data_IF_942671382687
#
_entry.id   IF_942671382687
#
_cell.length_a   1.000
_cell.length_b   1.000
_cell.length_c   1.000
_cell.angle_alpha   90.00
_cell.angle_beta   90.00
_cell.angle_gamma   90.00
#
_symmetry.space_group_name_H-M   'P 1'
#
loop_
_entity.id
_entity.type
_entity.pdbx_description
1 polymer ?
#
# COMPACT_ATOMS: atom_id res chain seq x y z
N UNK A 1 2.95 47.38 10.72
CA UNK A 1 1.88 47.12 11.34
C UNK A 1 2.28 45.70 12.24
N UNK A 2 3.25 45.11 13.18
CA UNK A 2 3.27 44.11 13.85
C UNK A 2 2.89 43.55 14.64
N UNK A 3 2.10 42.44 14.47
CA UNK A 3 1.73 41.42 15.29
C UNK A 3 2.50 40.44 15.46
N UNK A 4 2.61 40.48 16.51
CA UNK A 4 3.51 39.36 17.69
C UNK A 4 2.16 38.08 17.93
N UNK A 5 2.22 37.20 17.30
CA UNK A 5 1.73 35.77 17.93
C UNK A 5 2.43 35.65 18.66
N UNK A 6 1.76 34.87 19.96
CA UNK A 6 2.64 34.32 21.32
C UNK A 6 2.69 32.93 20.55
N UNK A 7 3.88 32.57 20.56
CA UNK A 7 4.32 31.14 20.98
C UNK A 7 4.30 30.26 21.97
N UNK A 8 2.75 29.28 21.74
CA UNK A 8 2.92 29.01 23.19
C UNK A 8 3.92 27.57 23.00
N UNK A 9 5.18 27.80 24.23
CA UNK A 9 6.22 27.03 24.40
C UNK A 9 5.50 25.45 25.09
N UNK A 10 5.45 24.27 24.54
CA UNK A 10 5.13 23.07 25.26
C UNK A 10 6.12 22.90 25.90
N UNK A 11 7.18 23.35 26.13
CA UNK A 11 8.63 23.03 26.80
C UNK A 11 7.93 23.42 27.94
N UNK A 12 6.95 24.13 28.36
CA UNK A 12 6.57 24.51 30.12
C UNK A 12 5.77 23.52 30.70
N UNK A 13 5.27 22.45 29.27
CA UNK A 13 4.51 21.52 30.20
C UNK A 13 5.03 20.12 30.65
N UNK A 14 6.05 20.06 29.77
CA UNK A 14 7.23 18.91 30.15
C UNK A 14 8.02 19.18 31.34
N UNK A 15 8.38 20.31 31.48
CA UNK A 15 9.47 20.63 32.70
C UNK A 15 8.73 20.52 34.11
N UNK A 16 7.36 21.12 33.96
CA UNK A 16 6.62 20.73 35.45
C UNK A 16 5.76 19.13 35.54
N UNK A 17 6.33 18.33 34.61
CA UNK A 17 6.28 16.87 34.84
C UNK A 17 7.94 16.31 35.38
N UNK A 18 8.43 16.80 35.90
CA UNK A 18 9.98 15.53 35.94
C UNK A 18 9.87 16.36 37.25
N UNK A 19 9.55 16.74 38.22
CA UNK A 19 10.06 17.05 39.46
C UNK A 19 8.80 16.28 40.57
N UNK A 20 8.78 15.12 40.76
CA UNK A 20 8.30 13.98 41.51
C UNK A 20 8.69 13.31 41.62
N UNK A 21 10.29 12.89 41.90
CA UNK A 21 11.19 12.05 42.46
C UNK A 21 10.49 11.88 43.89
N UNK A 22 10.27 10.67 44.58
CA UNK A 22 10.45 10.37 45.80
C UNK A 22 9.68 11.44 47.03
N UNK A 23 8.38 10.97 47.10
CA UNK A 23 7.35 11.18 48.19
C UNK A 23 6.78 10.43 48.64
N UNK A 24 7.07 9.68 50.49
CA UNK A 24 6.32 8.88 50.34
C UNK A 24 5.51 9.29 51.03
N UNK A 25 4.02 8.20 50.93
CA UNK A 25 2.78 8.54 50.36
C UNK A 25 2.38 8.44 52.02
N UNK A 26 2.62 9.45 52.73
CA UNK A 26 2.08 9.55 54.59
C UNK A 26 0.33 10.37 53.43
N UNK A 27 -0.69 9.73 53.07
CA UNK A 27 -1.64 10.49 53.18
C UNK A 27 -2.39 11.20 54.41
N UNK A 28 -2.01 12.21 54.85
CA UNK A 28 -2.46 12.62 55.80
C UNK A 28 -4.05 13.71 55.12
N UNK A 29 -4.84 12.98 55.54
CA UNK A 29 -5.74 13.35 55.32
C UNK A 29 -7.03 14.08 56.78
N UNK A 30 -7.09 15.18 56.69
CA UNK A 30 -7.92 16.20 58.44
C UNK A 30 -9.67 15.20 58.10
N UNK A 31 -9.46 15.01 59.41
CA UNK A 31 -10.49 14.84 59.51
C UNK A 31 -12.27 15.21 59.75
N UNK A 32 -13.13 14.72 59.82
CA UNK A 32 -14.14 14.90 61.02
C UNK A 32 -14.61 13.62 61.80
N UNK A 33 -14.41 14.29 63.33
CA UNK A 33 -14.68 13.30 64.42
C UNK A 33 -16.01 12.35 64.69
N UNK A 34 -15.65 11.58 63.91
CA UNK A 34 -16.90 10.70 64.31
C UNK A 34 -16.46 9.35 64.12
N UNK A 35 -16.89 7.82 64.56
CA UNK A 35 -16.22 6.75 64.49
C UNK A 35 -15.93 6.01 63.48
N UNK A 36 -14.56 5.82 63.21
CA UNK A 36 -13.55 5.16 62.48
C UNK A 36 -14.78 4.50 61.02
N UNK A 37 -14.73 5.46 59.59
CA UNK A 37 -15.39 5.29 58.54
C UNK A 37 -15.25 4.18 58.38
N UNK A 38 -15.88 3.43 57.52
CA UNK A 38 -15.51 1.85 56.91
C UNK A 38 -14.84 1.88 55.79
N UNK A 39 -14.29 3.46 55.21
CA UNK A 39 -13.17 3.14 54.51
C UNK A 39 -11.92 3.38 55.05
N UNK A 40 -12.20 3.34 56.07
CA UNK A 40 -10.45 3.54 57.08
C UNK A 40 -10.36 2.14 57.63
N UNK A 41 -11.48 1.48 57.92
CA UNK A 41 -11.59 0.01 58.28
C UNK A 41 -10.99 -0.88 57.23
N UNK A 42 -11.45 -0.80 56.11
CA UNK A 42 -11.08 -1.42 55.08
C UNK A 42 -9.65 -1.47 54.39
N UNK A 43 -9.08 0.08 54.45
CA UNK A 43 -7.97 0.87 54.56
C UNK A 43 -6.96 -0.34 55.14
N UNK A 44 -7.37 0.00 56.61
CA UNK A 44 -6.18 -0.79 58.02
C UNK A 44 -6.34 -2.13 57.52
N UNK A 45 -7.20 -3.02 56.77
CA UNK A 45 -7.32 -4.78 56.62
C UNK A 45 -6.86 -4.78 55.08
N UNK A 46 -6.56 -4.17 54.24
CA UNK A 46 -6.26 -4.10 53.06
C UNK A 46 -4.76 -3.79 53.58
N UNK A 47 -4.36 -2.95 53.97
CA UNK A 47 -2.63 -2.60 54.18
C UNK A 47 -2.13 -3.91 55.54
N UNK A 48 -2.73 -4.29 56.06
CA UNK A 48 -2.44 -5.55 57.16
C UNK A 48 -2.31 -6.74 55.58
N UNK A 49 -3.03 -7.25 54.56
CA UNK A 49 -3.19 -7.84 53.88
C UNK A 49 -1.90 -8.13 53.02
N UNK A 50 -1.40 -6.95 52.26
CA UNK A 50 -0.46 -6.31 51.90
C UNK A 50 1.06 -6.64 52.83
N UNK A 51 1.22 -5.97 53.82
CA UNK A 51 1.87 -6.68 54.74
C UNK A 51 2.27 -7.81 54.97
N UNK A 52 1.19 -8.86 55.06
CA UNK A 52 1.54 -9.89 55.41
C UNK A 52 2.14 -11.01 54.51
N UNK A 53 1.85 -10.52 53.21
CA UNK A 53 2.56 -11.15 51.89
C UNK A 53 2.07 -12.81 52.11
N UNK A 54 0.92 -13.19 52.35
CA UNK A 54 0.26 -14.34 52.45
C UNK A 54 -0.99 -14.79 52.35
N UNK A 55 -1.48 -16.13 51.81
CA UNK A 55 -3.13 -16.49 51.72
C UNK A 55 -3.40 -16.48 52.53
N UNK A 56 -4.96 -15.94 53.11
CA UNK A 56 -5.39 -16.12 53.96
C UNK A 56 -6.98 -17.41 54.12
N UNK A 57 -7.34 -17.99 54.52
CA UNK A 57 -8.81 -18.49 54.43
C UNK A 57 -9.81 -17.01 55.15
N UNK A 58 -11.15 -17.81 55.11
CA UNK A 58 -12.18 -16.84 55.47
C UNK A 58 -12.16 -16.83 57.27
N UNK A 59 -11.92 -18.29 57.71
CA UNK A 59 -11.72 -18.32 59.26
C UNK A 59 -10.56 -17.63 59.87
N UNK A 60 -9.46 -17.58 58.73
CA UNK A 60 -8.08 -16.99 59.25
C UNK A 60 -8.81 -15.23 59.68
N UNK A 61 -9.25 -15.26 58.86
CA UNK A 61 -9.33 -13.28 58.81
C UNK A 61 -10.39 -12.92 59.55
N UNK A 62 -11.34 -13.73 59.73
CA UNK A 62 -12.09 -13.79 60.71
C UNK A 62 -11.40 -13.86 62.52
N UNK A 63 -10.61 -14.45 62.40
CA UNK A 63 -9.64 -14.05 63.60
C UNK A 63 -8.21 -12.99 64.11
N UNK A 64 -7.68 -12.52 62.64
CA UNK A 64 -6.79 -11.93 62.76
C UNK A 64 -7.14 -10.34 62.46
N UNK A 65 -8.34 -10.50 61.90
CA UNK A 65 -9.02 -8.86 61.48
C UNK A 65 -9.58 -7.90 62.58
N UNK A 66 -10.48 -8.91 63.50
CA UNK A 66 -11.10 -7.65 64.48
C UNK A 66 -9.99 -7.04 65.77
N UNK A 67 -9.03 -7.98 65.77
CA UNK A 67 -7.68 -6.75 66.74
C UNK A 67 -7.22 -5.75 65.60
N UNK A 68 -6.81 -5.78 64.44
CA UNK A 68 -6.05 -5.21 63.57
C UNK A 68 -6.88 -4.23 63.00
N UNK A 69 -8.24 -4.44 62.67
CA UNK A 69 -9.14 -3.21 62.11
C UNK A 69 -9.78 -3.21 63.00
N UNK A 70 -9.89 -2.68 64.17
CA UNK A 70 -10.62 -2.09 65.39
C UNK A 70 -12.12 -2.76 64.46
N UNK A 71 -12.81 -4.21 64.34
CA UNK A 71 -14.15 -4.23 63.79
C UNK A 71 -14.37 -5.32 64.42
N UNK A 72 -16.10 -5.67 64.53
CA UNK A 72 -16.99 -6.56 64.66
C UNK A 72 -16.55 -7.65 63.99
N UNK A 73 -15.76 -9.10 64.84
CA UNK A 73 -16.21 -10.34 64.06
C UNK A 73 -16.97 -10.42 63.02
N UNK A 74 -18.41 -10.08 63.17
CA UNK A 74 -19.73 -10.66 62.06
C UNK A 74 -19.20 -9.80 60.97
N UNK A 75 -18.27 -8.28 61.36
CA UNK A 75 -18.76 -7.40 60.01
C UNK A 75 -17.39 -7.63 58.86
N UNK A 76 -16.50 -8.90 59.44
CA UNK A 76 -15.12 -9.33 58.66
C UNK A 76 -15.93 -9.56 57.19
N UNK A 77 -17.02 -10.41 57.22
CA UNK A 77 -17.34 -10.73 55.86
C UNK A 77 -18.06 -9.48 54.82
N UNK A 78 -18.98 -8.88 55.13
CA UNK A 78 -19.30 -7.58 54.73
C UNK A 78 -17.85 -5.94 54.20
N UNK A 79 -17.00 -6.35 55.13
CA UNK A 79 -15.67 -5.62 54.62
C UNK A 79 -14.92 -6.23 53.50
N UNK A 80 -14.61 -7.51 53.73
CA UNK A 80 -14.02 -8.48 52.63
C UNK A 80 -14.67 -8.57 51.28
N UNK A 81 -15.96 -8.65 51.38
CA UNK A 81 -16.61 -8.45 49.87
C UNK A 81 -16.65 -7.35 49.59
N UNK A 82 -16.73 -6.21 50.31
CA UNK A 82 -16.57 -4.76 49.50
C UNK A 82 -15.31 -4.55 49.16
N UNK A 83 -13.79 -4.89 49.75
CA UNK A 83 -13.09 -4.73 49.19
C UNK A 83 -12.93 -5.35 47.67
N UNK A 84 -13.00 -6.57 48.18
CA UNK A 84 -12.96 -7.68 46.31
C UNK A 84 -13.76 -7.05 45.93
N UNK A 85 -15.23 -6.46 46.36
CA UNK A 85 -16.07 -6.09 44.94
C UNK A 85 -15.34 -4.42 44.02
N UNK A 86 -14.55 -3.79 44.90
CA UNK A 86 -13.84 -2.85 44.82
C UNK A 86 -12.31 -3.16 43.80
N UNK A 87 -12.14 -4.37 44.09
CA UNK A 87 -10.86 -5.10 42.97
C UNK A 87 -9.29 -4.92 43.90
N UNK A 88 -9.63 -4.40 44.79
CA UNK A 88 -8.29 -4.32 45.64
C UNK A 88 -7.93 -5.57 46.99
N UNK A 89 -8.82 -6.79 46.34
CA UNK A 89 -8.54 -7.94 47.21
C UNK A 89 -8.96 -9.07 45.88
N UNK A 90 -8.09 -9.88 45.84
CA UNK A 90 -8.09 -11.30 44.87
C UNK A 90 -8.70 -12.35 45.88
N UNK A 91 -9.56 -13.33 45.12
CA UNK A 91 -11.15 -14.40 45.64
C UNK A 91 -10.27 -15.27 44.70
N UNK A 92 -9.73 -16.40 44.98
CA UNK A 92 -9.61 -17.68 44.22
C UNK A 92 -10.22 -18.82 45.03
N UNK A 93 -10.79 -19.44 44.41
CA UNK A 93 -11.56 -20.92 44.66
C UNK A 93 -10.36 -22.13 44.84
N UNK A 94 -9.82 -22.60 45.84
CA UNK A 94 -9.17 -23.45 45.78
C UNK A 94 -9.78 -24.78 46.57
N UNK A 95 -9.94 -25.38 45.83
CA UNK A 95 -11.00 -26.93 46.57
C UNK A 95 -12.58 -26.55 46.77
N UNK A 96 -12.42 -26.94 48.26
CA UNK A 96 -13.95 -26.47 48.64
C UNK A 96 -13.66 -25.33 49.17
N UNK A 97 -12.47 -24.66 49.61
CA UNK A 97 -12.42 -23.12 50.12
C UNK A 97 -12.26 -21.99 48.97
N UNK A 98 -12.81 -20.93 49.93
CA UNK A 98 -11.87 -19.68 49.15
C UNK A 98 -10.88 -18.87 49.98
N UNK A 99 -9.57 -18.10 48.75
CA UNK A 99 -8.70 -18.06 49.34
C UNK A 99 -8.68 -16.52 49.49
N UNK A 100 -7.85 -15.56 50.26
CA UNK A 100 -8.21 -14.17 49.68
C UNK A 100 -6.57 -14.04 49.79
N UNK A 101 -6.14 -12.38 49.57
CA UNK A 101 -4.86 -12.08 49.36
C UNK A 101 -5.02 -10.81 48.69
N UNK A 102 -4.28 -9.79 48.93
CA UNK A 102 -3.56 -8.80 48.16
C UNK A 102 -2.27 -8.78 48.24
N UNK A 103 -1.42 -7.94 47.01
CA UNK A 103 -0.16 -7.68 47.40
C UNK A 103 -0.38 -5.91 46.53
N UNK A 104 0.75 -5.37 47.51
CA UNK A 104 0.76 -3.73 47.29
C UNK A 104 1.56 -3.32 46.11
N UNK A 105 2.43 -4.03 45.23
CA UNK A 105 3.03 -4.52 43.86
C UNK A 105 1.61 -4.10 43.12
N UNK A 106 1.10 -4.69 43.06
CA UNK A 106 0.19 -4.70 41.94
C UNK A 106 -0.53 -3.63 41.05
N UNK A 107 -0.95 -2.64 42.45
CA UNK A 107 -1.73 -1.78 42.23
C UNK A 107 -0.32 -0.70 41.12
N UNK A 108 0.73 -0.33 41.87
CA UNK A 108 1.87 0.27 41.54
C UNK A 108 2.02 -0.35 40.23
N UNK A 109 2.12 -1.65 39.48
CA UNK A 109 2.46 -2.32 38.41
C UNK A 109 0.93 -2.07 37.22
N UNK A 110 0.48 -1.94 37.89
CA UNK A 110 -1.17 -1.69 37.05
C UNK A 110 -0.93 -0.27 36.38
N UNK A 111 -0.42 0.81 37.73
CA UNK A 111 -0.43 2.00 37.31
C UNK A 111 0.77 2.44 36.30
N UNK A 112 1.37 1.77 36.39
CA UNK A 112 3.04 1.78 35.50
C UNK A 112 2.28 1.56 34.38
N UNK A 113 1.72 0.31 33.94
CA UNK A 113 1.32 -0.40 32.79
C UNK A 113 -0.05 1.09 32.12
N UNK A 114 -0.57 1.37 32.43
CA UNK A 114 -1.53 2.10 32.25
C UNK A 114 -0.99 3.81 31.86
N UNK A 115 0.30 4.20 32.45
CA UNK A 115 1.28 5.36 32.53
C UNK A 115 1.65 4.85 30.72
N UNK A 116 2.53 3.94 30.93
CA UNK A 116 3.18 2.89 29.38
C UNK A 116 2.38 2.77 28.20
N UNK A 117 1.24 2.57 28.24
CA UNK A 117 0.12 2.68 27.43
C UNK A 117 -0.23 4.01 27.19
N UNK A 118 -1.08 5.41 28.06
CA UNK A 118 -0.97 6.58 27.31
C UNK A 118 0.40 6.91 26.91
N UNK A 119 1.38 7.06 27.17
CA UNK A 119 2.36 7.39 27.10
C UNK A 119 3.29 7.11 25.27
N UNK A 120 2.49 6.08 25.18
CA UNK A 120 3.07 5.09 23.59
C UNK A 120 1.54 5.89 22.58
N UNK A 121 0.07 6.17 22.90
CA UNK A 121 -0.68 6.78 22.85
C UNK A 121 -0.22 8.63 22.47
N UNK A 122 0.36 9.03 23.33
CA UNK A 122 0.62 10.30 23.35
C UNK A 122 2.24 10.27 22.07
N UNK A 123 2.76 9.80 21.89
CA UNK A 123 3.76 9.31 20.81
C UNK A 123 3.27 9.50 19.82
N UNK A 124 2.07 8.48 19.45
CA UNK A 124 1.39 8.02 18.18
C UNK A 124 0.49 9.24 17.66
N UNK A 125 0.21 9.92 18.69
CA UNK A 125 -0.52 11.52 18.29
C UNK A 125 0.51 12.42 17.39
N UNK A 126 0.99 12.38 18.45
CA UNK A 126 2.43 13.13 18.07
C UNK A 126 3.12 12.84 16.26
N UNK A 127 3.33 12.21 16.15
CA UNK A 127 4.02 11.17 15.24
C UNK A 127 2.77 11.61 13.89
N UNK A 128 1.63 11.63 14.16
CA UNK A 128 0.23 11.95 13.05
C UNK A 128 0.48 13.31 13.13
N UNK A 129 0.35 13.81 14.18
CA UNK A 129 0.31 15.57 14.19
C UNK A 129 1.32 15.75 12.94
N UNK A 130 3.07 15.33 13.30
CA UNK A 130 3.68 15.63 12.52
C UNK A 130 3.80 15.32 11.22
N UNK A 131 3.21 14.51 11.10
CA UNK A 131 2.97 13.83 9.03
C UNK A 131 1.93 14.94 8.76
N UNK A 132 1.09 15.38 9.63
CA UNK A 132 -0.05 15.88 8.92
C UNK A 132 0.12 17.65 8.65
N UNK A 133 1.47 18.13 9.94
CA UNK A 133 1.63 19.22 9.53
C UNK A 133 3.00 19.29 8.20
N UNK A 134 3.66 18.49 7.66
CA UNK A 134 4.48 18.06 6.69
C UNK A 134 3.15 17.95 5.53
N UNK A 135 2.06 17.61 5.84
CA UNK A 135 1.09 17.57 4.24
C UNK A 135 1.13 18.65 4.48
N UNK A 136 0.50 19.67 5.47
CA UNK A 136 -0.27 21.17 5.40
C UNK A 136 0.70 21.96 4.78
N UNK A 137 1.86 21.65 5.07
CA UNK A 137 3.38 22.63 4.82
C UNK A 137 3.51 22.53 3.12
N UNK A 138 3.56 20.76 2.69
CA UNK A 138 3.42 21.05 1.48
C UNK A 138 2.60 21.02 0.30
N UNK A 139 1.15 21.17 1.02
CA UNK A 139 0.20 21.63 0.06
C UNK A 139 0.21 23.33 0.22
N UNK A 140 0.74 23.84 1.53
CA UNK A 140 0.74 25.76 1.02
C UNK A 140 1.76 25.93 0.11
N UNK A 141 2.97 25.50 -0.26
CA UNK A 141 4.18 25.29 -0.42
C UNK A 141 3.51 25.14 -2.27
N UNK A 142 2.18 24.07 -2.50
CA UNK A 142 2.43 24.07 -4.07
C UNK A 142 1.09 24.69 -4.40
N UNK A 143 0.56 25.38 -3.40
CA UNK A 143 -0.48 26.64 -3.52
C UNK A 143 0.31 27.61 -3.80
N UNK A 144 1.35 27.98 -3.28
CA UNK A 144 2.02 28.92 -3.50
C UNK A 144 2.88 29.39 -4.95
N UNK A 145 3.31 27.84 -4.96
CA UNK A 145 3.51 27.94 -6.39
C UNK A 145 2.81 27.80 -8.16
N UNK A 146 1.38 27.43 -6.97
CA UNK A 146 0.32 27.70 -8.03
C UNK A 146 -0.18 29.19 -8.32
N UNK A 147 -0.42 29.84 -6.88
CA UNK A 147 -0.66 30.84 -6.97
C UNK A 147 0.89 32.08 -7.84
N UNK A 148 1.49 31.27 -7.42
CA UNK A 148 3.07 32.69 -8.26
C UNK A 148 3.27 32.16 -10.04
N UNK A 149 2.40 31.27 -10.12
CA UNK A 149 1.71 30.35 -11.71
C UNK A 149 1.35 31.15 -12.34
N UNK A 150 -0.27 31.39 -11.57
CA UNK A 150 -1.32 32.36 -11.64
C UNK A 150 -1.07 34.09 -11.78
N UNK A 151 -0.31 34.44 -10.84
CA UNK A 151 0.06 35.46 -10.87
C UNK A 151 0.85 36.18 -11.93
N UNK A 152 1.38 35.49 -12.95
CA UNK A 152 2.55 36.02 -14.37
C UNK A 152 1.12 36.23 -15.39
N UNK A 153 -0.35 35.71 -15.17
CA UNK A 153 -1.47 36.30 -16.26
C UNK A 153 -2.88 36.70 -15.33
N UNK A 154 -3.29 37.38 -16.37
CA UNK A 154 -4.60 37.86 -15.57
C UNK A 154 -5.48 36.44 -15.23
N UNK A 155 -6.78 36.25 -14.55
CA UNK A 155 -7.13 35.37 -14.22
C UNK A 155 -8.14 34.88 -15.70
N UNK A 156 -8.28 35.85 -16.79
CA UNK A 156 -8.80 35.05 -17.72
C UNK A 156 -7.49 34.87 -18.76
N UNK A 157 -6.64 34.51 -18.65
CA UNK A 157 -4.84 34.02 -19.43
C UNK A 157 -5.01 32.87 -19.08
N UNK A 158 -4.71 32.79 -17.56
CA UNK A 158 -5.16 31.13 -16.62
C UNK A 158 -6.26 30.46 -17.51
N UNK A 159 -7.59 31.07 -17.38
CA UNK A 159 -8.60 30.23 -18.09
C UNK A 159 -8.39 30.15 -19.66
N UNK A 160 -7.70 30.87 -20.37
CA UNK A 160 -7.42 30.91 -21.55
C UNK A 160 -6.37 29.26 -21.93
N UNK A 161 -5.63 29.55 -21.01
CA UNK A 161 -4.52 28.42 -20.92
C UNK A 161 -5.12 27.59 -20.34
N UNK A 162 -6.18 26.71 -19.86
CA UNK A 162 -6.68 25.84 -19.45
C UNK A 162 -7.79 25.37 -20.72
N UNK A 163 -8.40 26.10 -20.47
CA UNK A 163 -9.39 25.88 -21.64
C UNK A 163 -8.81 25.19 -23.53
N UNK A 164 -7.30 26.12 -23.56
CA UNK A 164 -6.23 25.54 -24.61
C UNK A 164 -5.49 23.85 -24.26
N UNK A 165 -5.47 24.05 -22.78
CA UNK A 165 -4.50 22.47 -22.30
C UNK A 165 -5.79 21.71 -22.83
N UNK A 166 -7.27 21.87 -22.45
CA UNK A 166 -8.28 20.68 -22.25
C UNK A 166 -8.43 20.50 -24.21
N UNK A 167 -8.63 21.50 -24.44
CA UNK A 167 -8.69 21.46 -26.19
C UNK A 167 -7.75 20.58 -26.34
N UNK A 168 -6.35 20.53 -26.23
CA UNK A 168 -5.05 19.39 -26.46
C UNK A 168 -5.11 18.24 -25.92
N UNK A 169 -5.71 18.68 -25.01
CA UNK A 169 -5.91 16.55 -24.31
C UNK A 169 -6.64 16.15 -25.21
N UNK A 170 -8.22 16.86 -25.54
CA UNK A 170 -8.84 16.10 -26.32
C UNK A 170 -8.38 15.78 -27.43
N UNK A 171 -7.81 16.48 -28.34
CA UNK A 171 -7.30 16.20 -29.26
C UNK A 171 -5.92 14.95 -29.56
N UNK A 172 -5.36 15.05 -28.23
CA UNK A 172 -4.50 13.91 -28.07
C UNK A 172 -5.30 12.44 -27.89
N UNK A 173 -6.19 12.59 -27.44
CA UNK A 173 -6.95 11.38 -26.69
C UNK A 173 -7.70 10.63 -27.91
N UNK A 174 -8.25 11.77 -29.02
CA UNK A 174 -8.47 11.41 -30.40
C UNK A 174 -7.34 10.43 -31.36
N UNK A 175 -6.43 11.43 -31.11
CA UNK A 175 -5.24 10.80 -32.31
C UNK A 175 -5.21 9.80 -31.59
N UNK A 176 -4.68 9.67 -29.99
CA UNK A 176 -4.07 8.04 -29.68
C UNK A 176 -5.69 6.75 -29.76
N UNK A 177 -6.98 7.07 -30.20
CA UNK A 177 -7.97 5.86 -30.63
C UNK A 177 -8.09 6.05 -31.70
N UNK A 178 -7.69 6.98 -33.01
CA UNK A 178 -7.33 6.90 -34.30
C UNK A 178 -6.31 5.68 -34.65
N UNK A 179 -4.73 6.07 -33.98
CA UNK A 179 -3.59 5.26 -33.79
C UNK A 179 -3.90 4.12 -33.09
N UNK A 180 -4.41 3.65 -32.67
CA UNK A 180 -4.95 1.92 -31.58
C UNK A 180 -5.73 1.62 -32.70
N UNK A 181 -7.03 2.57 -33.40
CA UNK A 181 -7.42 1.57 -34.14
C UNK A 181 -6.78 1.03 -35.79
N UNK A 182 -5.97 2.11 -35.94
CA UNK A 182 -4.81 1.73 -37.21
C UNK A 182 -3.53 0.70 -36.69
N UNK A 183 -3.36 0.76 -35.71
CA UNK A 183 -2.86 -0.59 -35.20
C UNK A 183 -3.72 -1.88 -35.37
N UNK A 184 -4.54 -2.08 -34.96
CA UNK A 184 -5.45 -2.97 -34.40
C UNK A 184 -5.76 -3.61 -36.31
N UNK A 185 -6.46 -2.19 -36.67
CA UNK A 185 -6.65 -2.95 -38.41
C UNK A 185 -5.90 -2.98 -39.28
N UNK A 186 -4.52 -3.15 -38.98
CA UNK A 186 -3.00 -3.82 -39.45
C UNK A 186 -2.48 -4.91 -38.83
N UNK A 187 -2.71 -4.89 -37.83
CA UNK A 187 -2.38 -6.38 -37.15
C UNK A 187 -3.31 -7.62 -37.37
N UNK A 188 -4.35 -7.13 -37.61
CA UNK A 188 -5.50 -8.03 -37.99
C UNK A 188 -5.49 -8.83 -39.36
N UNK A 189 -5.04 -8.00 -40.42
CA UNK A 189 -4.81 -8.24 -42.01
C UNK A 189 -3.51 -8.95 -42.13
N UNK A 190 -2.41 -8.73 -41.13
CA UNK A 190 -1.38 -9.62 -41.74
C UNK A 190 -0.19 -9.81 -40.24
N UNK A 191 -1.04 -11.21 -40.07
CA UNK A 191 0.28 -11.66 -38.88
C UNK A 191 1.90 -11.54 -39.31
N UNK A 192 2.65 -11.67 -38.40
CA UNK A 192 3.81 -11.80 -38.28
C UNK A 192 4.99 -12.70 -38.86
N UNK A 193 4.28 -13.99 -39.49
CA UNK A 193 4.46 -14.74 -40.25
C UNK A 193 4.03 -14.94 -42.03
N UNK A 194 2.93 -13.41 -42.01
CA UNK A 194 2.71 -13.34 -43.28
C UNK A 194 3.64 -13.15 -44.34
N UNK A 195 4.27 -12.26 -44.49
CA UNK A 195 5.77 -11.68 -44.84
C UNK A 195 6.44 -13.07 -45.48
N UNK A 196 6.95 -13.96 -43.89
CA UNK A 196 7.82 -14.75 -44.76
C UNK A 196 7.40 -15.80 -45.27
N UNK A 197 5.82 -15.86 -45.31
CA UNK A 197 5.47 -16.82 -45.82
C UNK A 197 5.49 -16.32 -47.25
N UNK A 198 4.94 -15.31 -48.00
CA UNK A 198 5.04 -14.89 -49.12
C UNK A 198 6.32 -14.62 -49.30
N UNK A 199 7.33 -14.43 -48.73
CA UNK A 199 8.90 -14.36 -49.67
C UNK A 199 8.81 -16.08 -49.95
N UNK A 200 8.54 -17.31 -48.90
CA UNK A 200 9.06 -18.38 -49.38
C UNK A 200 8.09 -18.72 -50.78
N UNK A 201 7.07 -18.78 -50.59
CA UNK A 201 6.32 -18.62 -51.90
C UNK A 201 7.13 -17.96 -53.03
N UNK A 202 7.36 -17.23 -53.26
CA UNK A 202 8.04 -16.15 -54.34
C UNK A 202 9.49 -16.63 -54.73
N UNK A 203 10.01 -17.20 -53.39
CA UNK A 203 11.44 -18.10 -53.84
C UNK A 203 10.84 -19.07 -54.39
N UNK A 204 9.87 -19.88 -53.85
CA UNK A 204 9.72 -21.34 -54.88
C UNK A 204 8.90 -20.87 -55.97
N UNK A 205 8.24 -19.95 -56.43
CA UNK A 205 7.56 -19.49 -57.94
C UNK A 205 8.75 -19.25 -58.66
N UNK A 206 9.98 -18.49 -58.28
CA UNK A 206 10.80 -18.47 -59.01
C UNK A 206 12.34 -19.50 -59.29
N UNK A 207 11.56 -20.12 -58.46
CA UNK A 207 12.94 -21.59 -58.67
C UNK A 207 11.74 -21.95 -59.75
N UNK A 208 10.67 -22.58 -59.66
CA UNK A 208 9.72 -23.31 -60.47
C UNK A 208 9.63 -22.59 -61.90
N UNK A 209 9.86 -20.95 -61.90
CA UNK A 209 9.58 -20.52 -63.31
C UNK A 209 11.37 -20.88 -64.48
N UNK A 210 12.04 -20.47 -63.12
CA UNK A 210 13.95 -20.90 -63.77
C UNK A 210 13.84 -22.62 -64.30
N UNK A 211 13.02 -23.23 -63.80
CA UNK A 211 12.95 -24.59 -63.98
C UNK A 211 12.82 -25.31 -65.05
N UNK A 212 11.31 -24.09 -65.26
CA UNK A 212 10.95 -24.36 -66.62
C UNK A 212 11.18 -23.87 -67.74
N UNK A 213 11.90 -22.60 -67.95
CA UNK A 213 12.89 -21.91 -68.93
C UNK A 213 13.71 -22.68 -69.08
N UNK A 214 14.51 -23.40 -67.99
CA UNK A 214 15.82 -24.15 -68.33
C UNK A 214 15.19 -25.48 -69.49
N UNK A 215 14.32 -26.16 -68.87
CA UNK A 215 13.27 -27.26 -69.64
C UNK A 215 13.21 -26.61 -71.07
N UNK A 216 12.50 -25.43 -71.01
CA UNK A 216 12.18 -24.72 -72.63
C UNK A 216 13.29 -24.71 -73.52
N UNK A 217 14.73 -24.10 -72.92
CA UNK A 217 15.70 -24.05 -73.41
C UNK A 217 16.55 -25.27 -74.00
N UNK A 218 16.12 -26.66 -73.62
CA UNK A 218 16.97 -28.28 -73.94
C UNK A 218 16.27 -28.50 -74.77
N UNK A 219 14.30 -28.24 -74.65
CA UNK A 219 13.42 -28.43 -75.59
C UNK A 219 13.98 -27.75 -77.10
N UNK A 220 14.28 -25.99 -76.62
CA UNK A 220 14.77 -25.45 -78.35
C UNK A 220 15.96 -26.61 -78.68
N UNK A 221 16.76 -26.63 -77.78
CA UNK A 221 18.63 -27.32 -78.26
C UNK A 221 17.90 -28.71 -79.05
N UNK A 222 17.42 -29.14 -78.46
CA UNK A 222 17.01 -30.34 -79.00
C UNK A 222 16.07 -30.37 -80.89
N UNK A 223 15.26 -29.40 -80.40
CA UNK A 223 14.63 -29.46 -81.76
C UNK A 223 15.35 -28.67 -82.73
N UNK A 224 16.59 -27.37 -82.59
CA UNK A 224 17.66 -27.09 -83.55
C UNK A 224 18.27 -28.47 -83.89
N UNK A 225 18.55 -29.53 -83.22
CA UNK A 225 19.54 -30.64 -83.96
C UNK A 225 18.89 -31.35 -84.35
N UNK A 226 17.24 -31.77 -84.65
CA UNK A 226 16.16 -32.54 -84.80
C UNK A 226 16.20 -32.07 -86.50
N UNK A 227 16.37 -30.21 -86.57
CA UNK A 227 15.82 -29.36 -87.66
C UNK A 227 17.18 -29.62 -88.36
N UNK A 228 18.23 -29.78 -88.36
CA UNK A 228 19.91 -29.68 -88.68
C UNK A 228 20.49 -28.39 -88.60
N UNK A 229 19.72 -27.23 -87.84
CA UNK A 229 19.76 -25.74 -87.51
C UNK A 229 19.10 -25.14 -89.01
N UNK A 230 17.87 -25.51 -89.33
CA UNK A 230 16.91 -24.86 -90.45
C UNK A 230 16.17 -24.14 -89.87
N UNK A 231 16.37 -22.59 -89.89
CA UNK A 231 16.09 -21.39 -89.48
C UNK A 231 14.56 -21.86 -90.04
N UNK A 232 14.30 -21.73 -90.82
CA UNK A 232 12.47 -21.19 -91.10
C UNK A 232 11.58 -22.26 -90.42
N UNK A 233 12.23 -23.02 -90.01
CA UNK A 233 11.53 -24.59 -89.42
C UNK A 233 11.52 -24.32 -87.82
N UNK A 234 12.25 -23.57 -87.74
CA UNK A 234 12.88 -23.44 -86.22
C UNK A 234 12.08 -22.73 -85.42
N UNK A 235 11.71 -21.58 -86.28
CA UNK A 235 11.08 -19.85 -86.43
C UNK A 235 9.28 -19.95 -86.62
N UNK A 236 9.23 -20.63 -87.34
CA UNK A 236 7.65 -21.57 -87.59
C UNK A 236 7.02 -22.19 -86.57
N UNK A 237 8.41 -23.10 -85.99
CA UNK A 237 7.44 -23.52 -84.22
C UNK A 237 7.71 -22.72 -83.47
N UNK A 238 8.94 -21.39 -83.34
CA UNK A 238 9.12 -20.64 -82.09
C UNK A 238 7.48 -19.64 -82.18
N UNK A 239 6.68 -19.08 -83.59
CA UNK A 239 5.76 -18.50 -83.46
C UNK A 239 4.54 -19.40 -83.47
N UNK A 240 4.47 -20.28 -83.27
CA UNK A 240 3.35 -21.16 -83.22
C UNK A 240 3.06 -21.43 -81.50
N UNK A 241 4.47 -22.09 -81.06
CA UNK A 241 4.35 -22.19 -79.46
C UNK A 241 4.35 -21.17 -78.36
N UNK A 242 5.10 -20.30 -78.56
CA UNK A 242 4.66 -18.84 -77.92
C UNK A 242 4.16 -17.52 -78.43
N UNK A 243 3.78 -17.83 -79.69
CA UNK A 243 2.32 -16.78 -79.72
C UNK A 243 3.25 -15.24 -79.84
N UNK A 244 2.24 -14.44 -79.16
CA UNK A 244 2.85 -12.72 -79.55
C UNK A 244 4.02 -12.70 -78.58
N UNK A 245 4.65 -13.72 -77.93
CA UNK A 245 5.42 -13.43 -76.86
C UNK A 245 7.02 -13.86 -77.45
N UNK A 246 6.79 -14.22 -78.71
CA UNK A 246 7.98 -14.32 -79.13
C UNK A 246 8.71 -12.88 -79.86
N UNK A 247 9.73 -12.80 -80.13
CA UNK A 247 10.23 -11.39 -80.19
C UNK A 247 11.65 -12.28 -81.45
N UNK A 248 11.25 -11.94 -82.63
CA UNK A 248 12.49 -12.50 -83.58
C UNK A 248 13.41 -11.30 -83.59
N UNK A 249 14.74 -12.63 -83.19
CA UNK A 249 15.85 -11.94 -82.68
C UNK A 249 16.01 -11.60 -81.30
N UNK A 250 15.57 -11.97 -80.46
CA UNK A 250 15.99 -11.75 -79.25
C UNK A 250 15.87 -12.64 -78.75
N UNK A 251 17.13 -13.47 -77.42
CA UNK A 251 17.36 -14.21 -76.85
C UNK A 251 17.08 -13.60 -75.26
N UNK A 252 15.84 -14.17 -75.02
CA UNK A 252 15.26 -13.28 -74.17
C UNK A 252 15.93 -12.95 -72.78
N UNK A 253 15.86 -11.08 -73.21
CA UNK A 253 16.63 -10.15 -72.01
C UNK A 253 17.11 -11.61 -70.46
N UNK A 254 18.32 -11.72 -70.44
CA UNK A 254 18.88 -11.85 -68.88
C UNK A 254 17.66 -11.34 -67.94
N UNK A 255 16.95 -11.57 -67.09
CA UNK A 255 16.26 -11.04 -66.45
C UNK A 255 16.85 -11.48 -65.50
N UNK A 256 17.74 -10.15 -64.49
CA UNK A 256 18.47 -10.23 -63.87
C UNK A 256 17.40 -9.62 -62.81
N UNK A 257 17.49 -10.16 -61.64
CA UNK A 257 16.62 -10.67 -60.04
C UNK A 257 17.55 -10.77 -59.58
#
# INVERSE_FOLDING_TARGET
MNVKSPAFNLECIISSMSTLSESQTFIFLSAPKAGVSAAEKQRRILAYLQASRTCHTLKDLEKILPPVASINGMQVKEHIQALSDEGQLHVEKIGSGNWYWAWGGEEKKAREKTIDALDKEVEKLLKSIGDLESKVMALKEEQRLEDARSHNGTREDNERERIALMKKKDQLETEIACLESNIKQRSEGDGPGSIAQKETDIARWKQEAQMWTDNIYILEEYLKRLTNGDREVLDAVRRECYGLAYVEGEVLADLDI
#
